data_IF_392288596978
#
_entry.id   IF_392288596978
#
_cell.length_a   1.000
_cell.length_b   1.000
_cell.length_c   1.000
_cell.angle_alpha   90.00
_cell.angle_beta   90.00
_cell.angle_gamma   90.00
#
_symmetry.space_group_name_H-M   'P 1'
#
loop_
_entity.id
_entity.type
_entity.pdbx_description
1 polymer ?
#
# COMPACT_ATOMS: atom_id res chain seq x y z
N UNK A 1 -3.87 26.07 19.47
CA UNK A 1 -3.83 24.18 17.61
C UNK A 1 -4.88 23.94 17.21
N UNK A 2 -5.61 23.59 18.34
CA UNK A 2 -7.21 22.61 17.48
C UNK A 2 -7.73 23.27 16.55
N UNK A 3 -8.29 25.00 16.86
CA UNK A 3 -9.09 25.90 16.38
C UNK A 3 -8.76 26.02 14.49
N UNK A 4 -7.07 25.99 14.55
CA UNK A 4 -7.05 26.26 13.19
C UNK A 4 -7.00 24.69 12.26
N UNK A 5 -6.63 23.61 13.05
CA UNK A 5 -6.59 22.55 11.94
C UNK A 5 -8.13 21.68 12.10
N UNK A 6 -9.17 22.80 13.14
CA UNK A 6 -10.56 22.15 12.63
C UNK A 6 -11.16 22.41 10.79
N UNK A 7 -10.61 23.73 10.48
CA UNK A 7 -10.92 23.82 9.35
C UNK A 7 -10.21 22.71 8.07
N UNK A 8 -9.31 22.08 8.34
CA UNK A 8 -8.82 21.10 7.35
C UNK A 8 -10.06 19.89 7.72
N UNK A 9 -10.59 19.37 9.08
CA UNK A 9 -11.18 18.13 9.61
C UNK A 9 -11.77 17.45 8.64
N UNK A 10 -12.94 18.37 7.86
CA UNK A 10 -14.07 17.82 6.76
C UNK A 10 -12.94 17.14 5.91
N UNK A 11 -12.16 18.19 5.23
CA UNK A 11 -11.38 17.98 4.09
C UNK A 11 -10.50 16.65 4.15
N UNK A 12 -9.59 16.48 4.85
CA UNK A 12 -8.79 15.35 5.25
C UNK A 12 -9.92 13.90 5.25
N UNK A 13 -11.24 14.12 5.95
CA UNK A 13 -12.24 13.31 6.39
C UNK A 13 -13.04 12.82 5.40
N UNK A 14 -13.66 13.60 4.23
CA UNK A 14 -13.95 12.80 3.06
C UNK A 14 -12.73 12.31 2.20
N UNK A 15 -11.75 13.12 2.28
CA UNK A 15 -10.00 12.68 1.56
C UNK A 15 -10.03 11.03 1.92
N UNK A 16 -9.94 10.97 2.92
CA UNK A 16 -9.63 9.54 3.30
C UNK A 16 -10.66 8.53 3.36
N UNK A 17 -12.19 8.71 3.32
CA UNK A 17 -12.98 8.25 2.79
C UNK A 17 -13.45 8.03 1.61
N UNK A 18 -12.78 8.37 0.98
CA UNK A 18 -12.72 7.72 -0.48
C UNK A 18 -12.17 7.04 -1.19
N UNK A 19 -12.92 5.99 -1.74
CA UNK A 19 -12.60 4.69 -2.04
C UNK A 19 -11.44 4.83 -3.54
N UNK A 20 -9.81 4.37 -3.33
CA UNK A 20 -8.85 4.59 -3.70
C UNK A 20 -8.91 3.40 -5.57
N UNK A 21 -9.13 2.28 -4.57
CA UNK A 21 -9.84 0.91 -5.51
C UNK A 21 -10.08 0.11 -4.45
N UNK A 22 -9.94 -1.20 -4.96
CA UNK A 22 -10.46 -2.31 -4.40
C UNK A 22 -9.44 -3.61 -4.88
N UNK A 23 -9.26 -4.54 -3.95
CA UNK A 23 -8.55 -5.90 -4.15
C UNK A 23 -9.21 -7.09 -4.15
N UNK A 24 -9.31 -7.96 -4.84
CA UNK A 24 -9.92 -9.09 -4.81
C UNK A 24 -9.09 -10.33 -4.30
N UNK A 25 -8.10 -9.67 -3.82
CA UNK A 25 -7.40 -10.87 -2.88
C UNK A 25 -7.40 -10.42 -1.51
N UNK A 26 -7.04 -10.95 -0.06
CA UNK A 26 -6.20 -10.78 0.72
C UNK A 26 -5.01 -10.06 0.84
N UNK A 27 -5.00 -8.85 1.27
CA UNK A 27 -3.76 -7.90 1.36
C UNK A 27 -2.80 -8.59 2.60
N UNK A 28 -2.18 -9.30 3.00
CA UNK A 28 -2.10 -10.04 3.91
C UNK A 28 -0.53 -9.73 4.51
N UNK A 29 -0.92 -9.34 5.90
CA UNK A 29 0.55 -8.28 6.72
C UNK A 29 -0.33 -8.99 8.60
N UNK A 30 -0.58 -9.87 8.34
CA UNK A 30 -1.28 -10.55 9.69
C UNK A 30 0.08 -11.03 10.28
N UNK A 31 0.29 -11.46 11.47
CA UNK A 31 0.95 -11.87 12.42
C UNK A 31 2.45 -11.79 12.41
N UNK A 32 2.94 -11.07 11.86
CA UNK A 32 3.98 -10.71 11.30
C UNK A 32 4.51 -11.50 10.08
N UNK A 33 3.59 -12.07 8.96
CA UNK A 33 3.95 -12.90 7.87
C UNK A 33 5.10 -12.10 6.64
N UNK A 34 4.72 -10.71 6.82
CA UNK A 34 5.83 -10.03 5.66
C UNK A 34 7.22 -9.78 6.48
N UNK A 35 7.34 -10.06 7.64
CA UNK A 35 8.48 -10.40 8.82
C UNK A 35 9.26 -11.48 8.58
N UNK A 36 8.69 -12.80 8.35
CA UNK A 36 8.96 -13.60 8.37
C UNK A 36 9.68 -14.65 6.63
N UNK A 37 8.73 -14.38 6.15
CA UNK A 37 8.17 -14.31 4.72
C UNK A 37 8.15 -13.57 3.31
N UNK A 38 8.26 -13.37 2.19
CA UNK A 38 7.58 -12.49 1.20
C UNK A 38 6.04 -12.70 1.63
N UNK A 39 5.22 -11.31 1.33
CA UNK A 39 3.98 -10.75 1.38
C UNK A 39 3.39 -10.16 0.25
N UNK A 40 2.35 -10.34 -0.12
CA UNK A 40 1.56 -9.93 -1.19
C UNK A 40 1.23 -8.44 -0.94
N UNK A 41 0.82 -8.22 -0.08
CA UNK A 41 0.75 -6.33 0.44
C UNK A 41 2.10 -5.69 0.25
N UNK A 42 3.10 -6.54 0.42
CA UNK A 42 4.59 -6.00 0.84
C UNK A 42 5.39 -5.71 -1.02
N UNK A 43 4.83 -6.81 -2.28
CA UNK A 43 5.03 -6.56 -3.64
C UNK A 43 4.13 -5.66 -4.02
N UNK A 44 3.06 -5.39 -3.19
CA UNK A 44 2.32 -4.42 -3.86
C UNK A 44 2.87 -2.81 -3.91
N UNK A 45 3.21 -2.47 -2.20
CA UNK A 45 3.97 -1.66 -2.09
C UNK A 45 4.94 -1.82 -2.48
N UNK A 46 6.13 -2.29 -2.64
CA UNK A 46 6.84 -2.23 -3.75
C UNK A 46 7.34 -1.87 -5.17
N UNK A 47 6.00 -2.38 -5.84
CA UNK A 47 5.75 -2.22 -7.43
C UNK A 47 5.50 -0.66 -7.01
N UNK A 48 3.97 -0.17 -6.30
CA UNK A 48 3.48 0.67 -6.16
C UNK A 48 4.70 1.74 -6.30
N UNK A 49 5.90 1.88 -5.22
CA UNK A 49 6.95 2.78 -4.89
C UNK A 49 7.76 2.64 -6.34
N UNK A 50 7.64 1.76 -7.12
CA UNK A 50 8.45 1.46 -8.54
C UNK A 50 7.91 1.75 -9.59
N UNK A 51 6.95 1.77 -9.87
CA UNK A 51 5.86 2.80 -10.81
C UNK A 51 6.43 4.31 -10.47
N UNK A 52 6.19 4.74 -9.40
CA UNK A 52 6.41 6.29 -9.19
C UNK A 52 8.01 6.67 -9.38
N UNK A 53 8.98 5.63 -9.92
CA UNK A 53 10.11 6.29 -10.02
C UNK A 53 10.71 5.68 -11.61
N UNK A 54 9.22 5.06 -12.17
CA UNK A 54 9.27 4.84 -13.87
C UNK A 54 8.96 5.78 -14.38
N UNK A 55 8.67 6.77 -13.90
CA UNK A 55 8.06 8.15 -14.35
C UNK A 55 9.35 9.21 -15.07
N UNK A 56 10.43 8.81 -14.18
CA UNK A 56 11.45 9.43 -14.02
C UNK A 56 12.27 9.54 -15.48
N UNK A 57 12.49 10.80 -15.71
CA UNK A 57 13.66 10.75 -16.73
C UNK A 57 15.06 10.44 -16.50
N UNK A 58 15.49 9.52 -17.29
CA UNK A 58 16.78 9.09 -17.08
C UNK A 58 18.13 10.18 -17.64
N UNK A 59 19.45 10.18 -17.20
CA UNK A 59 19.80 11.11 -17.61
C UNK A 59 21.15 10.41 -18.69
N UNK A 60 21.09 8.93 -18.64
CA UNK A 60 21.73 7.95 -19.66
C UNK A 60 21.30 7.29 -20.29
N UNK A 61 21.03 7.14 -21.54
CA UNK A 61 20.35 6.81 -22.71
C UNK A 61 21.14 5.17 -22.68
N UNK A 62 21.42 4.62 -21.75
CA UNK A 62 22.11 3.36 -21.28
C UNK A 62 21.21 2.54 -20.27
N UNK A 63 20.29 3.42 -19.77
CA UNK A 63 19.76 2.61 -18.76
C UNK A 63 18.26 2.88 -19.01
N UNK A 64 17.33 2.19 -18.72
CA UNK A 64 15.93 2.41 -19.28
C UNK A 64 15.03 3.15 -17.85
N UNK A 65 15.98 2.89 -16.77
CA UNK A 65 14.75 3.46 -15.80
C UNK A 65 15.66 4.05 -14.31
N UNK A 66 15.59 5.31 -13.42
CA UNK A 66 16.46 5.37 -12.33
C UNK A 66 16.26 4.62 -11.48
N UNK A 67 15.66 3.76 -11.71
CA UNK A 67 15.63 2.75 -10.30
C UNK A 67 15.51 1.19 -11.26
N UNK A 68 16.21 0.47 -10.42
CA UNK A 68 15.36 -1.02 -11.07
C UNK A 68 14.84 -1.89 -10.19
N UNK A 69 14.28 -1.86 -8.87
CA UNK A 69 13.55 -2.41 -7.68
C UNK A 69 13.56 -1.44 -6.55
N UNK A 70 12.93 -2.05 -5.36
CA UNK A 70 12.58 -1.28 -4.02
C UNK A 70 12.43 -2.59 -3.33
N UNK A 71 13.23 -2.21 -1.66
CA UNK A 71 13.15 -2.36 -0.46
C UNK A 71 12.30 -1.54 0.15
N UNK A 72 11.75 -2.88 0.93
CA UNK A 72 10.72 -2.40 2.17
C UNK A 72 11.00 -3.58 3.01
N UNK A 73 10.99 -2.73 4.60
CA UNK A 73 11.57 -3.90 5.45
C UNK A 73 9.97 -4.11 6.26
N UNK A 74 10.06 -5.18 6.56
CA UNK A 74 7.95 -5.89 6.93
C UNK A 74 7.79 -5.47 7.90
N UNK A 75 8.42 -4.76 9.39
CA UNK A 75 8.19 -3.72 10.29
C UNK A 75 7.46 -2.39 9.79
N UNK A 76 7.86 -2.01 8.64
CA UNK A 76 6.56 -0.93 8.03
C UNK A 76 5.24 -1.15 7.65
N UNK A 77 5.08 -2.17 7.65
CA UNK A 77 3.68 -3.26 6.67
C UNK A 77 3.12 -3.39 8.24
N UNK A 78 2.11 -2.76 9.19
CA UNK A 78 1.70 -2.67 10.18
C UNK A 78 0.08 -3.82 10.04
N UNK A 79 -0.66 -3.80 9.13
CA UNK A 79 -2.28 -4.13 8.96
C UNK A 79 -2.13 -4.75 7.79
N UNK A 80 -3.00 -5.80 7.68
CA UNK A 80 -3.57 -6.46 6.29
C UNK A 80 -4.75 -5.40 5.97
N UNK A 81 -5.28 -5.56 5.07
CA UNK A 81 -6.24 -5.51 4.06
C UNK A 81 -7.22 -6.09 3.56
N UNK A 82 -8.39 -6.30 3.74
CA UNK A 82 -9.42 -7.55 3.51
C UNK A 82 -10.55 -7.33 4.36
N UNK A 83 -11.69 -8.09 3.58
CA UNK A 83 -12.92 -8.01 4.34
C UNK A 83 -13.20 -8.40 5.32
N UNK A 84 -13.55 -8.10 6.92
CA UNK A 84 -13.97 -8.50 8.00
C UNK A 84 -13.98 -9.81 8.03
N UNK A 85 -13.27 -10.68 8.91
CA UNK A 85 -13.74 -12.19 8.75
C UNK A 85 -15.24 -13.04 8.84
N UNK A 86 -15.82 -11.95 8.99
CA UNK A 86 -17.27 -12.50 9.04
C UNK A 86 -17.93 -12.76 7.40
N UNK A 87 -17.00 -12.05 6.63
CA UNK A 87 -17.45 -12.16 4.98
C UNK A 87 -16.74 -13.33 3.83
N UNK A 88 -15.22 -13.80 4.56
CA UNK A 88 -13.98 -14.42 3.91
C UNK A 88 -14.95 -15.62 4.11
N UNK A 89 -15.09 -16.15 5.41
CA UNK A 89 -16.06 -17.76 5.57
C UNK A 89 -17.18 -18.18 5.03
N UNK A 90 -17.73 -17.34 4.10
CA UNK A 90 -18.82 -17.12 2.88
C UNK A 90 -18.72 -17.80 2.17
N UNK A 91 -17.17 -17.50 1.80
CA UNK A 91 -17.03 -17.51 -0.51
C UNK A 91 -16.33 -19.05 -0.16
N UNK A 92 -16.37 -20.36 0.78
CA UNK A 92 -15.74 -21.17 1.03
C UNK A 92 -16.45 -22.15 1.29
N UNK A 93 -17.74 -21.87 1.11
CA UNK A 93 -19.16 -22.75 1.44
C UNK A 93 -19.94 -22.59 0.13
#
# INVERSE_FOLDING_TARGET
>A
MLRVLGKYREYVTAATRAPVGASRVLLNADDGACRRAECNIGNLLADSFFENYLDMETSSKHVWSVANGVLLNGGSIRTSIGRSGKDFNRQMQ
#
